data_IF_326397159560
#
_entry.id   IF_326397159560
#
_cell.length_a   1.000
_cell.length_b   1.000
_cell.length_c   1.000
_cell.angle_alpha   90.00
_cell.angle_beta   90.00
_cell.angle_gamma   90.00
#
_symmetry.space_group_name_H-M   'P 1'
#
loop_
_entity.id
_entity.type
_entity.pdbx_description
1 polymer ?
#
# COMPACT_ATOMS: atom_id res chain seq x y z
N UNK A 1 -20.51 -1.09 -16.01
CA UNK A 1 -19.30 -0.37 -15.41
C UNK A 1 -19.20 -0.40 -13.47
N UNK A 2 -18.41 -1.01 -13.36
CA UNK A 2 -17.96 -0.86 -11.78
C UNK A 2 -17.80 0.44 -11.10
N UNK A 3 -18.78 0.79 -10.49
CA UNK A 3 -18.74 2.03 -9.46
C UNK A 3 -17.94 1.89 -7.94
N UNK A 4 -17.34 3.42 -7.78
CA UNK A 4 -16.75 3.46 -6.28
C UNK A 4 -17.08 4.62 -5.65
N UNK A 5 -17.23 4.70 -4.33
CA UNK A 5 -17.28 5.87 -3.78
C UNK A 5 -15.52 6.39 -3.12
N UNK A 6 -16.35 7.62 -3.80
CA UNK A 6 -14.86 8.94 -3.88
C UNK A 6 -15.28 9.72 -2.43
N UNK A 7 -14.44 10.13 -1.71
CA UNK A 7 -14.35 10.81 -0.93
C UNK A 7 -13.54 12.41 -0.93
N UNK A 8 -14.70 13.47 -0.86
CA UNK A 8 -13.79 14.38 -1.71
C UNK A 8 -13.22 15.68 -0.10
N UNK A 9 -12.00 15.95 0.09
CA UNK A 9 -12.42 16.87 1.41
C UNK A 9 -12.06 18.14 0.90
N UNK A 10 -12.29 18.69 0.34
CA UNK A 10 -12.64 20.04 -0.40
C UNK A 10 -14.49 20.17 -0.11
N UNK A 11 -14.89 19.34 -0.65
CA UNK A 11 -16.49 19.26 -0.51
C UNK A 11 -16.81 18.70 0.86
N UNK A 12 -16.04 17.78 1.48
CA UNK A 12 -16.87 16.93 2.48
C UNK A 12 -17.94 15.51 2.49
N UNK A 13 -18.07 15.42 0.64
CA UNK A 13 -19.18 14.72 0.25
C UNK A 13 -18.17 13.46 0.04
N UNK A 14 -19.32 12.45 -0.06
CA UNK A 14 -19.42 11.13 -0.75
C UNK A 14 -20.06 11.19 -2.04
N UNK A 15 -19.30 10.87 -3.83
CA UNK A 15 -19.37 10.75 -5.05
C UNK A 15 -19.21 9.32 -5.37
N UNK A 16 -20.26 8.69 -6.13
CA UNK A 16 -20.41 7.88 -6.60
C UNK A 16 -19.48 8.01 -7.96
N UNK A 17 -18.41 7.43 -8.65
CA UNK A 17 -17.58 7.19 -9.49
C UNK A 17 -17.34 6.18 -9.94
N UNK A 18 -17.46 6.47 -11.50
CA UNK A 18 -16.48 4.79 -12.44
C UNK A 18 -15.37 4.79 -11.96
N UNK A 19 -14.99 3.31 -11.32
CA UNK A 19 -13.64 3.06 -10.96
C UNK A 19 -12.78 3.37 -12.47
N UNK A 20 -13.42 3.63 -13.62
CA UNK A 20 -11.87 3.93 -14.30
C UNK A 20 -11.59 4.97 -14.04
N UNK A 21 -12.36 6.37 -13.21
CA UNK A 21 -11.69 7.56 -13.02
C UNK A 21 -11.43 7.63 -12.16
N UNK A 22 -10.51 6.56 -11.25
CA UNK A 22 -9.67 6.45 -10.44
C UNK A 22 -8.20 6.84 -11.11
N UNK A 23 -6.96 7.59 -10.20
CA UNK A 23 -6.20 8.29 -10.73
C UNK A 23 -4.86 7.77 -9.97
N UNK A 24 -3.66 7.41 -10.52
CA UNK A 24 -2.23 7.35 -9.64
C UNK A 24 -2.83 7.90 -8.09
N UNK A 25 -2.25 7.53 -7.11
CA UNK A 25 -2.32 8.46 -6.02
C UNK A 25 -3.62 8.81 -4.71
N UNK A 26 -4.76 7.24 -5.34
CA UNK A 26 -6.04 7.48 -4.27
C UNK A 26 -5.48 5.98 -3.89
N UNK A 27 -6.08 6.05 -3.08
CA UNK A 27 -6.17 5.29 -1.72
C UNK A 27 -7.35 4.66 -1.27
N UNK A 28 -7.56 3.39 -0.96
CA UNK A 28 -8.75 2.80 -0.31
C UNK A 28 -8.99 3.22 1.37
N UNK A 29 -9.69 3.80 1.98
CA UNK A 29 -9.77 4.12 3.63
C UNK A 29 -10.87 3.40 4.17
N UNK A 30 -10.72 3.52 5.36
CA UNK A 30 -12.01 3.82 5.89
C UNK A 30 -12.16 5.07 7.02
N UNK A 31 -13.08 6.22 7.23
CA UNK A 31 -12.98 7.10 7.58
C UNK A 31 -14.04 7.23 8.59
N UNK A 32 -13.75 7.67 9.60
CA UNK A 32 -14.50 8.28 11.00
C UNK A 32 -16.15 8.49 11.05
N UNK A 33 -16.81 8.29 11.15
CA UNK A 33 -18.47 8.51 10.85
C UNK A 33 -18.78 7.84 9.11
N UNK A 34 -17.97 7.90 8.37
CA UNK A 34 -18.47 7.07 7.35
C UNK A 34 -18.65 5.76 6.66
N UNK A 35 -20.05 5.11 6.77
CA UNK A 35 -20.09 3.66 6.32
C UNK A 35 -19.43 3.17 5.51
N UNK A 36 -18.23 2.05 5.92
CA UNK A 36 -17.96 0.84 4.72
C UNK A 36 -16.49 1.99 3.98
N UNK A 37 -15.79 1.15 3.47
CA UNK A 37 -14.71 1.69 2.35
C UNK A 37 -14.86 2.77 1.13
N UNK A 38 -13.92 3.78 0.89
CA UNK A 38 -14.08 5.00 0.13
C UNK A 38 -12.91 5.21 -0.22
N UNK A 39 -12.72 5.53 -1.61
CA UNK A 39 -11.27 6.43 -2.10
C UNK A 39 -11.38 7.86 -1.37
N UNK A 40 -9.93 7.85 -1.15
CA UNK A 40 -9.30 9.39 -1.08
C UNK A 40 -8.50 9.50 -1.85
N UNK A 41 -7.78 11.07 -1.99
CA UNK A 41 -6.61 11.01 -2.45
C UNK A 41 -5.75 11.15 -1.77
N UNK A 42 -4.80 10.21 -1.64
CA UNK A 42 -3.74 9.83 -0.02
C UNK A 42 -3.20 11.30 -0.04
N UNK A 43 -2.76 12.16 -1.16
CA UNK A 43 -1.83 13.52 -0.86
C UNK A 43 -2.44 14.40 0.20
N UNK A 44 -3.86 14.23 0.74
CA UNK A 44 -4.73 14.90 1.44
C UNK A 44 -5.16 14.48 2.74
N UNK A 45 -4.10 12.85 2.89
CA UNK A 45 -4.52 12.82 3.99
C UNK A 45 -3.18 12.85 4.93
N UNK A 46 -3.71 13.61 6.12
CA UNK A 46 -2.64 13.80 7.07
C UNK A 46 -1.85 12.85 7.71
N UNK A 47 -0.64 13.20 8.39
CA UNK A 47 -0.07 12.26 8.84
C UNK A 47 -0.82 12.43 10.19
N UNK A 48 -0.56 10.62 10.47
CA UNK A 48 -1.21 10.84 12.33
C UNK A 48 -0.11 10.98 13.17
N UNK A 49 -0.33 11.76 14.24
CA UNK A 49 0.64 11.84 15.62
C UNK A 49 1.45 10.50 15.95
N UNK A 50 3.01 10.35 16.72
CA UNK A 50 2.72 9.06 17.06
C UNK A 50 1.60 8.54 18.36
N UNK A 51 1.84 7.07 17.84
CA UNK A 51 0.87 6.59 18.86
C UNK A 51 1.48 6.03 19.36
N UNK A 52 2.49 5.08 19.06
CA UNK A 52 3.51 4.16 20.19
C UNK A 52 4.76 5.24 20.26
N UNK A 53 5.38 4.53 21.72
CA UNK A 53 6.80 4.51 21.52
C UNK A 53 7.83 4.36 20.65
N UNK A 54 9.42 3.95 21.19
CA UNK A 54 10.18 3.73 20.48
C UNK A 54 9.68 1.96 20.46
N UNK A 55 9.94 1.89 19.27
CA UNK A 55 10.18 0.18 18.82
C UNK A 55 11.13 -0.72 18.83
N UNK A 56 11.43 -0.50 19.63
CA UNK A 56 13.67 -1.29 20.38
C UNK A 56 13.43 -2.28 20.63
N UNK A 57 12.61 -2.86 20.76
CA UNK A 57 12.23 -4.60 21.16
C UNK A 57 12.34 -5.84 19.84
N UNK A 58 12.58 -6.77 20.06
CA UNK A 58 12.51 -7.60 18.72
C UNK A 58 10.86 -7.74 18.27
N UNK A 59 10.60 -7.98 17.44
CA UNK A 59 11.87 -8.04 15.91
C UNK A 59 11.56 -6.90 15.13
N UNK A 60 11.58 -5.78 15.60
CA UNK A 60 11.37 -4.31 14.88
C UNK A 60 13.03 -4.10 14.86
N UNK A 61 13.73 -4.09 15.05
CA UNK A 61 15.00 -3.61 14.52
C UNK A 61 15.78 -4.47 13.22
N UNK A 62 15.14 -5.61 13.20
CA UNK A 62 15.40 -6.81 12.36
C UNK A 62 14.14 -6.09 11.43
N UNK A 63 13.22 -6.14 11.46
CA UNK A 63 12.17 -5.59 10.51
C UNK A 63 12.50 -4.12 9.41
N UNK A 64 13.07 -3.41 10.44
CA UNK A 64 13.55 -2.13 9.62
C UNK A 64 15.02 -1.82 8.79
N UNK A 65 15.68 -2.84 9.11
CA UNK A 65 16.62 -3.36 8.63
C UNK A 65 16.66 -3.91 7.37
N UNK A 66 15.53 -4.80 7.44
CA UNK A 66 14.84 -5.94 6.62
C UNK A 66 14.17 -5.11 5.78
N UNK A 67 13.31 -3.73 5.65
CA UNK A 67 12.80 -2.96 4.31
C UNK A 67 13.60 -2.03 4.11
N UNK A 68 14.46 -1.31 4.67
CA UNK A 68 15.70 -0.35 4.35
C UNK A 68 16.28 -0.55 3.33
N UNK A 69 17.26 -2.56 3.52
CA UNK A 69 17.48 -2.96 2.47
C UNK A 69 17.02 -3.29 1.07
N UNK A 70 15.94 -3.78 1.46
CA UNK A 70 15.51 -4.73 0.43
C UNK A 70 14.77 -3.75 -0.43
N UNK A 71 14.33 -2.81 -0.16
CA UNK A 71 13.30 -1.74 -1.07
C UNK A 71 14.35 -0.05 -1.09
N UNK A 72 15.56 -0.25 -0.99
CA UNK A 72 16.18 0.89 -1.04
C UNK A 72 16.10 1.13 -2.63
N UNK A 73 16.42 0.65 -3.07
CA UNK A 73 16.08 1.00 -5.19
C UNK A 73 14.85 2.22 -4.79
N UNK A 74 13.72 1.38 -4.64
CA UNK A 74 12.32 1.63 -5.35
C UNK A 74 11.70 2.68 -4.11
N UNK A 75 12.29 2.77 -3.01
CA UNK A 75 11.49 3.27 -1.73
C UNK A 75 13.02 3.43 -0.53
N UNK A 76 13.84 3.94 -1.02
CA UNK A 76 14.86 4.71 -0.03
C UNK A 76 14.31 5.20 1.11
N UNK A 77 14.27 4.61 2.18
CA UNK A 77 14.24 5.42 3.45
C UNK A 77 14.84 4.59 4.98
N UNK A 78 15.45 5.19 5.32
CA UNK A 78 16.45 4.57 6.60
C UNK A 78 15.43 4.19 7.34
N UNK A 79 16.03 2.75 8.68
CA UNK A 79 15.42 1.91 9.17
C UNK A 79 14.83 3.39 10.22
N UNK A 80 14.83 4.18 10.82
CA UNK A 80 14.28 5.21 11.47
C UNK A 80 12.72 5.72 11.05
N UNK A 81 13.20 6.12 9.79
CA UNK A 81 11.48 6.52 9.15
C UNK A 81 10.91 5.42 8.85
N UNK A 82 11.30 4.44 8.74
CA UNK A 82 10.58 3.07 8.96
C UNK A 82 10.00 3.41 10.45
N UNK A 83 11.00 3.08 11.26
CA UNK A 83 10.20 3.38 12.79
C UNK A 83 9.11 4.23 13.00
N UNK A 84 9.21 5.51 12.55
CA UNK A 84 8.50 6.59 12.88
C UNK A 84 7.33 6.32 12.08
N UNK A 85 7.11 5.73 10.59
CA UNK A 85 6.31 5.34 10.08
C UNK A 85 5.50 4.65 11.05
N UNK A 86 5.53 3.34 11.56
CA UNK A 86 5.40 2.38 12.20
C UNK A 86 4.78 2.33 13.54
N UNK A 87 4.86 3.62 14.32
CA UNK A 87 4.72 4.26 15.20
C UNK A 87 3.54 5.21 15.12
N UNK A 88 3.26 6.05 14.00
CA UNK A 88 2.37 6.58 13.72
C UNK A 88 1.00 5.68 12.96
N UNK A 89 1.53 4.49 12.98
CA UNK A 89 0.30 2.96 12.76
C UNK A 89 -0.75 2.84 14.20
N UNK A 90 -2.18 2.50 13.61
CA UNK A 90 -2.90 1.84 14.62
C UNK A 90 -2.66 0.57 15.21
N UNK A 91 -1.94 -0.44 14.15
CA UNK A 91 -1.65 -1.49 14.94
C UNK A 91 -0.22 -1.54 13.99
N UNK A 92 0.81 -1.58 14.30
CA UNK A 92 2.41 -1.70 14.05
C UNK A 92 2.54 -2.96 13.40
N UNK A 93 2.01 -3.97 14.19
CA UNK A 93 2.55 -5.60 13.97
C UNK A 93 2.12 -5.61 12.99
N UNK A 94 0.62 -5.33 12.77
CA UNK A 94 -0.69 -5.67 10.98
C UNK A 94 0.28 -4.66 9.79
N UNK A 95 0.94 -3.75 10.57
CA UNK A 95 1.40 -2.88 8.82
C UNK A 95 2.87 -3.33 9.14
N UNK A 96 3.94 -3.73 9.99
CA UNK A 96 4.79 -4.18 9.52
C UNK A 96 4.55 -5.83 8.82
N UNK A 97 3.49 -6.56 9.34
CA UNK A 97 3.20 -7.76 8.47
C UNK A 97 2.85 -7.48 6.59
N UNK A 98 2.64 -6.43 6.37
CA UNK A 98 1.75 -5.86 5.14
C UNK A 98 3.15 -5.95 4.22
N UNK A 99 3.96 -4.59 4.94
CA UNK A 99 5.47 -4.25 4.30
C UNK A 99 6.36 -5.48 4.04
N UNK A 100 6.37 -6.54 5.05
CA UNK A 100 6.95 -7.97 4.56
C UNK A 100 6.71 -8.00 4.07
N UNK A 101 5.27 -8.54 3.59
CA UNK A 101 4.25 -8.98 2.35
C UNK A 101 4.94 -8.53 0.78
N UNK A 102 4.90 -6.84 1.24
CA UNK A 102 5.43 -6.28 -0.09
C UNK A 102 6.64 -6.44 -0.42
N UNK A 103 7.86 -6.61 0.51
CA UNK A 103 8.93 -6.64 0.22
C UNK A 103 9.17 -8.32 -0.31
N UNK A 104 8.59 -9.45 0.01
CA UNK A 104 9.08 -10.50 0.00
C UNK A 104 8.28 -10.56 -1.68
N UNK A 105 7.62 -10.45 -2.09
CA UNK A 105 6.43 -10.23 -3.52
C UNK A 105 7.52 -9.51 -4.43
N UNK A 106 8.10 -8.21 -3.65
CA UNK A 106 9.03 -7.46 -4.66
C UNK A 106 10.55 -8.31 -5.11
N UNK A 107 10.80 -8.64 -3.81
CA UNK A 107 11.74 -9.19 -4.44
C UNK A 107 11.51 -10.73 -5.22
N UNK A 108 10.61 -11.26 -4.85
CA UNK A 108 10.11 -12.46 -5.79
C UNK A 108 10.16 -12.39 -7.33
N UNK A 109 9.35 -11.39 -7.67
CA UNK A 109 9.19 -10.69 -9.23
C UNK A 109 10.50 -9.85 -9.20
N UNK A 110 11.75 -10.10 -8.47
CA UNK A 110 13.04 -8.64 -9.18
C UNK A 110 14.08 -9.94 -9.14
N UNK A 111 14.40 -10.82 -8.18
CA UNK A 111 15.86 -11.48 -8.13
C UNK A 111 15.94 -12.24 -9.04
N UNK A 112 17.35 -11.99 -9.10
CA UNK A 112 17.65 -12.51 -10.64
C UNK A 112 17.39 -12.19 -11.52
N UNK A 113 16.95 -11.07 -11.99
CA UNK A 113 16.42 -10.71 -12.95
C UNK A 113 17.27 -9.21 -13.49
N UNK A 114 17.74 -9.02 -15.22
CA UNK A 114 18.47 -7.72 -15.21
C UNK A 114 17.22 -6.80 -15.61
N UNK A 115 16.62 -6.45 -14.59
CA UNK A 115 15.60 -4.87 -14.76
C UNK A 115 16.08 -3.63 -14.84
N UNK A 116 16.08 -3.11 -15.19
CA UNK A 116 16.54 -1.38 -14.96
C UNK A 116 15.09 -0.80 -14.30
N UNK A 117 16.10 0.37 -13.72
CA UNK A 117 14.96 0.44 -12.24
C UNK A 117 13.38 1.37 -12.29
N UNK A 118 13.49 1.95 -13.51
CA UNK A 118 11.49 2.04 -13.44
C UNK A 118 11.17 0.75 -13.87
N UNK A 119 11.60 -0.58 -14.30
CA UNK A 119 10.73 -1.34 -14.23
C UNK A 119 10.52 -2.04 -12.91
N UNK A 120 11.27 -1.83 -12.14
CA UNK A 120 11.50 -2.08 -9.89
C UNK A 120 10.58 -1.37 -10.09
N UNK A 121 10.61 0.19 -9.99
CA UNK A 121 9.29 0.68 -9.67
C UNK A 121 7.97 0.49 -10.01
N UNK A 122 7.84 0.11 -11.39
CA UNK A 122 6.63 -0.08 -11.62
C UNK A 122 6.24 -1.45 -10.62
N UNK A 123 6.72 -2.49 -10.68
CA UNK A 123 6.63 -3.74 -9.57
C UNK A 123 6.40 -3.27 -8.69
N UNK A 124 7.03 -2.42 -7.84
CA UNK A 124 6.90 -2.34 -6.02
C UNK A 124 5.46 -1.54 -6.29
N UNK A 125 5.38 -0.04 -7.00
CA UNK A 125 3.97 0.48 -7.19
C UNK A 125 3.35 -0.52 -7.21
N UNK A 126 2.95 -0.92 -8.31
CA UNK A 126 1.67 -1.70 -8.28
C UNK A 126 1.35 -2.80 -7.53
N UNK A 127 2.79 -3.15 -6.35
CA UNK A 127 2.60 -4.73 -5.06
C UNK A 127 1.82 -3.38 -4.38
N UNK A 128 2.50 -2.34 -3.75
CA UNK A 128 2.02 -1.36 -3.01
C UNK A 128 0.20 -1.03 -3.39
N UNK A 129 -0.11 -1.03 -4.37
CA UNK A 129 -1.14 -0.29 -4.86
C UNK A 129 -2.48 -1.59 -4.47
N UNK A 130 -1.62 -2.86 -4.98
CA UNK A 130 -3.06 -3.82 -4.90
C UNK A 130 -2.39 -4.22 -2.81
N UNK A 131 -1.99 -3.79 -2.27
CA UNK A 131 -2.09 -4.31 -0.94
C UNK A 131 -2.93 -3.30 -0.26
N UNK A 132 -2.97 -1.82 -1.15
CA UNK A 132 -3.85 -0.42 -0.40
C UNK A 132 -5.73 -0.45 -1.15
N UNK A 133 -5.33 -1.12 -2.65
CA UNK A 133 -6.50 -0.85 -2.93
C UNK A 133 -6.74 -2.03 -3.83
N UNK A 134 -6.47 -3.36 -3.87
CA UNK A 134 -6.71 -4.67 -4.16
C UNK A 134 -7.09 -4.84 -5.63
N UNK A 135 -8.46 -5.02 -5.88
CA UNK A 135 -8.70 -5.02 -7.86
C UNK A 135 -8.86 -4.05 -8.25
N UNK A 136 -8.38 -3.00 -7.48
CA UNK A 136 -7.92 -1.67 -8.34
C UNK A 136 -6.97 -0.66 -8.45
N UNK A 137 -5.77 -1.58 -8.01
CA UNK A 137 -4.49 -1.21 -8.63
C UNK A 137 -4.05 -0.76 -9.56
N UNK A 138 -4.81 -1.43 -10.91
CA UNK A 138 -4.29 -0.97 -12.37
C UNK A 138 -4.57 0.67 -12.45
N UNK A 139 -5.59 0.48 -11.90
CA UNK A 139 -6.26 2.34 -12.34
C UNK A 139 -5.65 3.51 -11.42
N UNK A 140 -4.94 2.67 -10.11
CA UNK A 140 -4.63 3.53 -8.98
C UNK A 140 -3.05 3.41 -9.39
N UNK A 141 -2.27 3.20 -10.30
CA UNK A 141 -0.60 3.31 -10.55
C UNK A 141 -0.49 3.60 -11.66
N UNK A 142 0.37 4.16 -11.14
CA UNK A 142 1.17 5.06 -12.79
C UNK A 142 2.09 4.43 -13.30
N UNK A 143 1.93 3.31 -14.26
CA UNK A 143 3.12 2.47 -14.38
C UNK A 143 4.00 3.57 -15.81
N UNK A 144 5.17 3.21 -15.99
CA UNK A 144 6.10 3.84 -16.72
C UNK A 144 6.91 2.48 -17.77
N UNK A 145 6.91 1.38 -17.60
CA UNK A 145 7.44 0.86 -18.55
C UNK A 145 6.98 -0.41 -18.71
N UNK A 146 6.62 -0.71 -17.30
CA UNK A 146 5.19 -1.93 -17.54
C UNK A 146 4.12 -2.21 -18.17
N UNK A 147 3.38 -2.74 -19.55
CA UNK A 147 2.66 -2.57 -19.81
C UNK A 147 1.34 -3.32 -19.04
N UNK A 148 0.18 -2.50 -19.27
CA UNK A 148 -1.05 -3.34 -18.17
C UNK A 148 -1.37 -4.78 -18.72
N UNK A 149 -1.29 -5.28 -19.74
CA UNK A 149 -1.01 -6.99 -19.38
C UNK A 149 -0.14 -7.28 -18.46
N UNK A 150 1.24 -7.05 -18.83
CA UNK A 150 2.26 -7.33 -17.95
C UNK A 150 1.60 -7.19 -16.54
N UNK A 151 1.29 -6.06 -15.72
CA UNK A 151 0.86 -5.74 -14.52
C UNK A 151 -0.29 -6.47 -14.07
N UNK A 152 -1.50 -6.76 -15.25
CA UNK A 152 -2.43 -7.98 -14.74
C UNK A 152 -1.79 -9.02 -14.47
N UNK A 153 -0.93 -9.66 -15.61
CA UNK A 153 -0.03 -10.66 -15.09
C UNK A 153 0.67 -11.07 -13.99
N UNK A 154 0.84 -9.97 -13.57
CA UNK A 154 2.26 -9.94 -12.15
C UNK A 154 0.89 -9.84 -11.10
N UNK A 155 -0.08 -9.45 -11.20
CA UNK A 155 -0.78 -9.65 -9.90
C UNK A 155 -1.56 -10.45 -9.67
N UNK A 156 -2.20 -11.40 -11.01
CA UNK A 156 -2.61 -12.61 -10.51
C UNK A 156 -1.06 -13.89 -9.34
N UNK A 157 -0.20 -13.20 -9.71
CA UNK A 157 0.85 -14.02 -9.23
C UNK A 157 1.23 -13.81 -7.63
N UNK A 158 0.72 -12.90 -7.38
CA UNK A 158 0.43 -12.44 -6.04
C UNK A 158 -0.43 -13.16 -4.94
N UNK A 159 0.03 -13.90 -3.88
CA UNK A 159 -0.40 -14.66 -3.49
C UNK A 159 -2.07 -13.93 -2.45
N UNK A 160 -2.97 -14.58 -2.10
CA UNK A 160 -4.43 -13.70 -1.77
C UNK A 160 -3.83 -13.39 -0.55
N UNK A 161 -3.20 -13.91 0.11
CA UNK A 161 -2.88 -13.34 1.38
C UNK A 161 -1.83 -12.08 1.79
N UNK A 162 -1.64 -11.31 0.47
CA UNK A 162 -1.17 -9.64 0.33
C UNK A 162 -2.62 -8.87 0.36
N UNK A 163 -3.58 -9.32 -0.02
CA UNK A 163 -4.80 -7.91 0.15
C UNK A 163 -5.03 -8.39 1.61
N UNK A 164 -5.25 -7.40 2.49
CA UNK A 164 -6.69 -7.92 3.90
C UNK A 164 -7.74 -8.20 3.30
N UNK A 165 -7.65 -9.72 4.14
CA UNK A 165 -8.98 -10.31 4.13
C UNK A 165 -10.01 -9.11 5.23
N UNK A 166 -10.90 -9.10 4.85
CA UNK A 166 -12.29 -8.08 5.89
C UNK A 166 -12.70 -9.72 6.86
N UNK A 167 -11.71 -9.89 7.90
CA UNK A 167 -12.12 -10.66 8.94
C UNK A 167 -12.56 -9.72 10.08
N UNK A 168 -14.17 -9.52 9.98
CA UNK A 168 -14.35 -9.74 11.14
C UNK A 168 -13.88 -8.87 12.41
N UNK A 169 -14.12 -7.46 12.83
CA UNK A 169 -14.29 -7.15 14.07
C UNK A 169 -15.65 -7.01 14.44
N UNK A 170 -15.92 -8.25 15.41
CA UNK A 170 -16.98 -8.49 16.11
C UNK A 170 -16.04 -8.90 17.26
N UNK A 171 -15.45 -8.06 18.22
CA UNK A 171 -15.78 -8.23 19.19
C UNK A 171 -15.52 -7.23 20.75
N UNK A 172 -16.72 -6.37 20.86
CA UNK A 172 -15.73 -5.27 21.91
C UNK A 172 -15.02 -3.99 22.22
#
# INVERSE_FOLDING_TARGET
MKKVRLYDFQTRRIAEIPSAELAPGFASATLEGVEGKVFVNAGNVRHSPYRHGRLTEDPWPQVFEFLSELLAEVRPKAPSEWEDGFRCDCNPDREASIWINIAKAYRYFTSGKQLGLEMKRDIFDLILAYSVNGPFALETTNLRKMTREEAQNLLTQIPAGGASTPESNTDL
#
